data_IF_833598714124
#
_entry.id   IF_833598714124
#
_cell.length_a   1.000
_cell.length_b   1.000
_cell.length_c   1.000
_cell.angle_alpha   90.00
_cell.angle_beta   90.00
_cell.angle_gamma   90.00
#
_symmetry.space_group_name_H-M   'P 1'
#
loop_
_entity.id
_entity.type
_entity.pdbx_description
1 polymer ?
#
# COMPACT_ATOMS: atom_id res chain seq x y z
N UNK A 1 5.59 -33.48 -38.64
CA UNK A 1 4.64 -33.37 -38.74
C UNK A 1 4.58 -32.42 -37.42
N UNK A 2 5.19 -32.09 -36.40
CA UNK A 2 5.20 -30.39 -36.48
C UNK A 2 3.72 -29.74 -36.45
N UNK A 3 3.63 -28.93 -35.49
CA UNK A 3 2.72 -27.71 -35.29
C UNK A 3 2.30 -27.50 -33.36
N UNK A 4 2.94 -27.21 -32.65
CA UNK A 4 3.14 -25.96 -32.13
C UNK A 4 1.77 -24.91 -31.65
N UNK A 5 1.13 -25.43 -30.63
CA UNK A 5 0.33 -24.95 -29.77
C UNK A 5 0.93 -23.90 -28.85
N UNK A 6 1.25 -22.45 -29.12
CA UNK A 6 2.70 -21.78 -28.13
C UNK A 6 1.55 -20.58 -27.80
N UNK A 7 1.07 -21.20 -26.49
CA UNK A 7 -0.20 -20.56 -25.53
C UNK A 7 1.22 -19.22 -25.19
N UNK A 8 0.62 -18.16 -25.72
CA UNK A 8 1.58 -16.81 -25.47
C UNK A 8 1.45 -16.70 -24.34
N UNK A 9 1.57 -17.25 -22.74
CA UNK A 9 1.51 -16.55 -21.59
C UNK A 9 2.73 -15.64 -21.36
N UNK A 10 2.42 -14.42 -21.32
CA UNK A 10 3.69 -13.60 -20.93
C UNK A 10 4.50 -13.69 -19.60
N UNK A 11 5.72 -14.67 -19.92
CA UNK A 11 6.44 -14.48 -18.60
C UNK A 11 6.28 -13.77 -17.17
N UNK A 12 5.96 -14.51 -15.99
CA UNK A 12 6.04 -13.94 -15.31
C UNK A 12 6.62 -12.78 -15.20
N UNK A 13 8.37 -12.74 -15.18
CA UNK A 13 9.30 -11.35 -15.25
C UNK A 13 8.34 -10.48 -16.14
N UNK A 14 8.38 -10.38 -17.04
CA UNK A 14 7.73 -9.65 -17.98
C UNK A 14 6.27 -9.25 -17.20
N UNK A 15 5.57 -9.72 -16.77
CA UNK A 15 4.57 -8.78 -15.64
C UNK A 15 4.71 -8.22 -14.92
N UNK A 16 5.81 -8.77 -14.21
CA UNK A 16 6.08 -8.27 -12.90
C UNK A 16 7.54 -6.98 -13.78
N UNK A 17 8.22 -6.83 -14.43
CA UNK A 17 9.14 -5.82 -15.28
C UNK A 17 7.78 -4.96 -15.57
N UNK A 18 6.77 -4.67 -16.17
CA UNK A 18 5.47 -3.90 -16.95
C UNK A 18 5.33 -3.34 -15.46
N UNK A 19 4.83 -4.08 -14.03
CA UNK A 19 3.99 -3.76 -12.94
C UNK A 19 5.03 -2.33 -12.30
N UNK A 20 6.51 -2.89 -12.10
CA UNK A 20 7.55 -2.29 -11.77
C UNK A 20 7.81 -0.74 -12.51
N UNK A 21 7.63 -1.00 -13.69
CA UNK A 21 7.51 0.02 -14.31
C UNK A 21 6.57 1.32 -14.68
N UNK A 22 5.48 0.43 -14.34
CA UNK A 22 4.02 1.40 -14.31
C UNK A 22 4.21 2.21 -12.98
N UNK A 23 4.13 1.65 -11.62
CA UNK A 23 5.07 2.04 -10.65
C UNK A 23 6.09 3.36 -10.42
N UNK A 24 6.83 2.99 -11.15
CA UNK A 24 8.13 3.43 -11.33
C UNK A 24 7.38 5.12 -12.29
N UNK A 25 7.40 5.02 -13.37
CA UNK A 25 6.26 5.86 -13.97
C UNK A 25 5.22 6.53 -13.14
N UNK A 26 4.37 6.41 -12.33
CA UNK A 26 3.44 6.57 -11.62
C UNK A 26 4.22 7.10 -10.59
N UNK A 27 5.47 7.01 -9.73
CA UNK A 27 6.02 7.47 -8.29
C UNK A 27 6.87 9.28 -9.53
N UNK A 28 7.11 8.77 -10.53
CA UNK A 28 8.41 9.82 -10.77
C UNK A 28 6.92 11.01 -11.44
N UNK A 29 5.95 10.21 -12.31
CA UNK A 29 4.92 11.03 -12.50
C UNK A 29 4.47 12.23 -11.49
N UNK A 30 4.37 11.62 -10.22
CA UNK A 30 3.54 11.86 -8.44
C UNK A 30 4.61 13.11 -8.60
N UNK A 31 6.04 12.94 -8.66
CA UNK A 31 6.74 14.12 -7.82
C UNK A 31 7.03 14.85 -9.27
N UNK A 32 6.75 14.70 -10.46
CA UNK A 32 6.89 16.23 -11.54
C UNK A 32 5.36 17.03 -11.47
N UNK A 33 4.15 16.32 -10.59
CA UNK A 33 3.12 17.16 -11.08
C UNK A 33 2.56 17.88 -9.72
N UNK A 34 3.56 18.10 -9.10
CA UNK A 34 2.96 18.95 -7.54
C UNK A 34 1.97 18.16 -6.86
N UNK A 35 1.97 16.91 -6.57
CA UNK A 35 0.98 16.29 -6.23
C UNK A 35 0.18 16.96 -5.00
N UNK A 36 0.72 17.40 -3.96
CA UNK A 36 0.11 18.06 -3.07
C UNK A 36 -0.79 18.72 -3.35
N UNK A 37 -0.53 19.72 -4.41
CA UNK A 37 -1.30 21.04 -4.76
C UNK A 37 -2.56 20.39 -5.61
N UNK A 38 -2.23 19.01 -6.65
CA UNK A 38 -3.18 18.53 -7.08
C UNK A 38 -4.19 17.99 -6.02
N UNK A 39 -3.80 17.12 -5.08
CA UNK A 39 -4.45 16.74 -4.23
C UNK A 39 -5.51 17.87 -3.36
N UNK A 40 -4.81 18.98 -3.44
CA UNK A 40 -5.50 20.23 -2.72
C UNK A 40 -6.83 20.44 -3.28
N UNK A 41 -6.65 20.70 -4.43
CA UNK A 41 -7.28 21.28 -6.05
C UNK A 41 -8.61 19.65 -5.79
N UNK A 42 -8.42 18.83 -5.55
CA UNK A 42 -9.07 17.43 -5.87
C UNK A 42 -10.09 17.51 -5.04
N UNK A 43 -9.55 17.32 -3.85
CA UNK A 43 -10.22 17.43 -2.29
C UNK A 43 -10.88 18.51 -2.29
N UNK A 44 -11.11 20.07 -2.03
CA UNK A 44 -11.86 21.15 -2.54
C UNK A 44 -13.25 20.78 -3.35
N UNK A 45 -12.74 20.31 -5.02
CA UNK A 45 -13.53 19.99 -5.84
C UNK A 45 -14.28 18.76 -5.60
N UNK A 46 -14.14 17.74 -4.61
CA UNK A 46 -14.66 16.47 -4.55
C UNK A 46 -15.53 16.61 -3.32
N UNK A 47 -15.27 17.10 -2.08
CA UNK A 47 -16.42 17.76 -1.15
C UNK A 47 -17.87 18.46 -1.14
N UNK A 48 -18.37 18.37 -2.70
CA UNK A 48 -19.44 19.05 -2.72
C UNK A 48 -20.11 18.19 -3.58
N UNK A 49 -19.37 16.99 -4.20
CA UNK A 49 -20.16 15.30 -4.87
C UNK A 49 -20.90 14.83 -4.02
N UNK A 50 -20.88 14.57 -2.89
CA UNK A 50 -21.53 13.42 -2.07
C UNK A 50 -20.81 12.29 -1.70
N UNK A 51 -21.90 11.17 -1.86
CA UNK A 51 -21.36 9.68 -1.90
C UNK A 51 -20.13 9.29 -3.05
N UNK A 52 -20.35 10.06 -4.15
CA UNK A 52 -18.91 9.64 -5.26
C UNK A 52 -17.79 10.29 -4.95
N UNK A 53 -17.93 11.53 -3.92
CA UNK A 53 -16.44 12.07 -3.57
C UNK A 53 -15.93 11.22 -2.46
N UNK A 54 -16.81 10.72 -2.07
CA UNK A 54 -16.28 9.13 -0.89
C UNK A 54 -15.58 8.26 -1.31
N UNK A 55 -15.88 7.60 -2.41
CA UNK A 55 -15.84 7.13 -3.18
C UNK A 55 -14.16 7.20 -3.78
N UNK A 56 -14.41 8.64 -4.63
CA UNK A 56 -13.05 9.03 -5.29
C UNK A 56 -11.91 9.12 -4.41
N UNK A 57 -12.23 9.77 -2.79
CA UNK A 57 -11.28 10.11 -1.48
C UNK A 57 -10.68 8.63 -1.12
N UNK A 58 -11.51 8.02 -1.19
CA UNK A 58 -10.70 6.82 -1.04
C UNK A 58 -9.92 5.61 -1.46
N UNK A 59 -10.52 6.05 -2.93
CA UNK A 59 -9.42 5.64 -3.99
C UNK A 59 -8.45 6.49 -4.43
N UNK A 60 -8.48 7.65 -3.98
CA UNK A 60 -7.09 8.73 -3.83
C UNK A 60 -6.21 7.85 -2.93
N UNK A 61 -6.69 7.40 -1.82
CA UNK A 61 -5.94 7.23 -0.45
C UNK A 61 -5.20 5.89 -1.07
N UNK A 62 -5.56 4.99 -1.31
CA UNK A 62 -5.60 3.71 -1.57
C UNK A 62 -4.10 3.71 -3.40
N UNK A 63 -4.00 4.12 -4.23
CA UNK A 63 -3.04 4.96 -4.62
C UNK A 63 -1.87 5.46 -4.37
N UNK A 64 -2.37 6.34 -3.37
CA UNK A 64 -1.31 7.22 -2.75
C UNK A 64 -0.28 6.45 -1.56
N UNK A 65 -1.43 5.65 -0.73
CA UNK A 65 -0.73 4.50 -0.36
C UNK A 65 0.68 3.49 -0.89
N UNK A 66 0.05 3.22 -2.15
CA UNK A 66 0.35 1.68 -2.80
C UNK A 66 1.87 2.63 -3.52
N UNK A 67 1.41 4.09 -3.99
CA UNK A 67 2.53 5.19 -4.64
C UNK A 67 3.70 5.23 -3.44
N UNK A 68 3.92 4.99 -2.48
CA UNK A 68 4.64 5.45 -1.45
C UNK A 68 4.42 6.97 -1.35
N UNK A 69 3.30 7.65 -1.30
CA UNK A 69 2.87 9.30 -1.22
C UNK A 69 2.62 9.02 0.19
N UNK A 70 3.03 10.70 0.43
CA UNK A 70 2.80 10.12 2.50
C UNK A 70 1.36 10.84 2.74
N UNK A 71 0.58 9.68 3.44
CA UNK A 71 -0.92 9.94 3.53
C UNK A 71 -1.11 10.84 4.72
N UNK A 72 -0.12 11.47 5.18
CA UNK A 72 -0.64 12.80 6.03
C UNK A 72 -1.19 13.52 5.42
N UNK A 73 -0.80 13.99 4.55
CA UNK A 73 -1.42 15.37 3.59
C UNK A 73 -3.17 14.99 3.52
N UNK A 74 -3.24 14.08 3.01
CA UNK A 74 -4.67 12.87 2.36
C UNK A 74 -5.70 12.92 3.93
N UNK A 75 -4.78 12.36 5.21
CA UNK A 75 -5.34 12.60 6.26
C UNK A 75 -5.60 13.68 6.93
N UNK A 76 -4.94 14.57 6.61
CA UNK A 76 -5.36 16.51 7.34
C UNK A 76 -6.22 17.03 6.42
N UNK A 77 -5.84 16.76 5.24
CA UNK A 77 -7.30 17.21 4.37
C UNK A 77 -8.84 16.35 4.39
N UNK A 78 -8.63 15.21 4.34
CA UNK A 78 -10.03 14.40 4.80
C UNK A 78 -10.73 15.25 6.31
N UNK A 79 -9.70 15.52 7.51
CA UNK A 79 -10.36 16.33 8.58
C UNK A 79 -10.71 17.88 8.14
N UNK A 80 -10.10 18.37 7.18
CA UNK A 80 -10.58 20.20 6.42
C UNK A 80 -11.26 20.23 6.03
N UNK A 81 -11.95 19.21 4.88
CA UNK A 81 -13.02 19.54 3.96
C UNK A 81 -13.80 18.60 4.19
N UNK A 82 -13.75 17.47 5.07
CA UNK A 82 -15.19 16.79 5.15
C UNK A 82 -15.41 16.74 6.43
N UNK A 83 -14.80 17.32 7.23
CA UNK A 83 -14.96 17.53 9.19
C UNK A 83 -14.20 16.34 9.28
N UNK A 84 -13.70 16.02 11.10
CA UNK A 84 -13.24 15.05 11.92
C UNK A 84 -13.94 14.19 11.55
N UNK A 85 -15.44 14.06 12.04
CA UNK A 85 -16.11 12.82 12.00
C UNK A 85 -16.22 11.80 10.68
N UNK A 86 -16.49 12.41 9.85
CA UNK A 86 -16.68 11.94 7.97
C UNK A 86 -15.72 11.56 7.64
N UNK A 87 -14.04 12.90 7.76
CA UNK A 87 -12.97 13.12 7.25
C UNK A 87 -12.30 11.26 7.78
N UNK A 88 -12.70 11.33 9.10
CA UNK A 88 -11.94 9.95 9.86
C UNK A 88 -11.94 8.65 10.12
N UNK A 89 -13.78 8.48 9.20
CA UNK A 89 -14.21 7.04 8.57
C UNK A 89 -13.90 6.95 7.31
N UNK A 90 -13.51 8.02 6.52
CA UNK A 90 -13.19 7.82 5.13
C UNK A 90 -11.55 7.44 5.34
N UNK A 91 -11.10 7.80 5.99
CA UNK A 91 -9.26 8.01 6.23
C UNK A 91 -9.00 6.10 6.64
N UNK A 92 -9.94 6.12 7.81
CA UNK A 92 -10.13 4.78 8.29
C UNK A 92 -10.11 3.45 7.39
N UNK A 93 -11.25 4.14 6.23
CA UNK A 93 -11.36 2.79 5.24
C UNK A 93 -9.93 3.10 4.32
N UNK A 94 -9.87 3.98 3.78
CA UNK A 94 -8.97 4.51 2.63
C UNK A 94 -7.53 3.77 3.37
N UNK A 95 -7.26 4.18 4.31
CA UNK A 95 -6.06 3.72 4.86
C UNK A 95 -5.57 2.30 5.71
N UNK A 96 -6.79 1.41 5.61
CA UNK A 96 -6.89 0.11 6.13
C UNK A 96 -6.85 -0.36 4.23
N UNK A 97 -7.56 -0.35 3.31
CA UNK A 97 -7.77 -0.69 2.37
C UNK A 97 -6.02 -0.24 1.54
N UNK A 98 -5.33 0.87 1.72
CA UNK A 98 -4.53 1.17 1.07
C UNK A 98 -3.18 0.55 1.47
N UNK A 99 -3.08 0.07 2.91
CA UNK A 99 -2.03 -0.75 3.29
C UNK A 99 -2.41 -2.00 3.14
N UNK A 100 -3.27 -2.68 2.46
CA UNK A 100 -3.97 -4.05 2.00
C UNK A 100 -3.30 -4.30 0.89
N UNK A 101 -3.67 -3.21 -0.25
CA UNK A 101 -2.93 -3.05 -1.18
C UNK A 101 -1.54 -3.55 -1.59
N UNK A 102 -1.03 -2.33 -0.75
CA UNK A 102 0.22 -2.16 -0.78
C UNK A 102 1.06 -3.72 -0.48
N UNK A 103 0.24 -4.87 0.81
CA UNK A 103 0.68 -5.41 0.90
C UNK A 103 0.79 -6.22 0.40
N UNK A 104 -0.58 -6.36 -0.39
CA UNK A 104 -0.62 -7.69 -1.35
C UNK A 104 -0.07 -7.50 -2.76
N UNK A 105 0.67 -6.18 -2.99
CA UNK A 105 1.25 -6.31 -4.43
C UNK A 105 2.95 -6.33 -3.77
N UNK A 106 3.20 -6.17 -1.83
CA UNK A 106 4.55 -7.07 -1.35
C UNK A 106 4.57 -8.12 -1.64
N UNK A 107 3.32 -8.79 -1.55
CA UNK A 107 3.14 -10.12 -1.29
C UNK A 107 3.48 -11.02 -2.61
N UNK A 108 2.59 -10.79 -3.58
CA UNK A 108 2.42 -11.27 -5.09
C UNK A 108 3.57 -10.63 -6.06
N UNK A 109 4.18 -9.85 -5.84
CA UNK A 109 4.99 -8.53 -6.74
C UNK A 109 6.09 -8.71 -6.77
N UNK A 110 6.66 -8.69 -5.12
CA UNK A 110 7.93 -8.13 -4.42
C UNK A 110 8.60 -9.45 -3.68
N UNK A 111 7.98 -10.16 -3.31
CA UNK A 111 8.16 -11.16 -2.14
C UNK A 111 9.33 -12.40 -2.92
N UNK A 112 8.78 -13.12 -3.80
CA UNK A 112 9.56 -14.02 -4.69
C UNK A 112 11.49 -12.84 -5.08
N UNK A 113 11.01 -12.11 -5.42
CA UNK A 113 12.94 -11.01 -5.85
C UNK A 113 13.44 -10.96 -4.51
N UNK A 114 12.58 -10.38 -3.53
CA UNK A 114 13.53 -9.85 -2.47
C UNK A 114 13.57 -11.18 -1.59
N UNK A 115 13.27 -12.35 -1.34
CA UNK A 115 13.49 -13.25 -1.13
C UNK A 115 14.91 -14.00 -1.42
N UNK A 116 14.53 -14.07 -2.66
CA UNK A 116 15.83 -14.70 -3.89
C UNK A 116 17.05 -14.09 -3.46
N UNK A 117 16.70 -12.73 -3.63
CA UNK A 117 17.79 -11.68 -3.12
C UNK A 117 18.49 -11.92 -1.87
N UNK A 118 17.63 -11.91 -0.40
CA UNK A 118 17.99 -12.54 0.49
C UNK A 118 18.00 -13.63 1.57
N UNK A 119 18.14 -14.52 0.63
CA UNK A 119 18.06 -16.09 1.48
C UNK A 119 18.82 -16.39 2.04
N UNK A 120 20.17 -15.86 1.80
CA UNK A 120 21.58 -15.83 2.27
C UNK A 120 21.59 -15.36 3.94
N UNK A 121 20.82 -14.23 4.08
CA UNK A 121 20.87 -13.28 5.34
C UNK A 121 19.92 -13.95 6.14
N UNK A 122 20.94 -14.72 7.49
CA UNK A 122 20.28 -15.02 8.58
C UNK A 122 19.11 -14.06 9.47
N UNK A 123 19.66 -13.15 9.69
CA UNK A 123 18.90 -12.01 10.19
C UNK A 123 18.05 -12.11 9.57
N UNK A 124 17.41 -11.67 7.98
CA UNK A 124 15.77 -11.80 7.77
C UNK A 124 15.29 -12.95 7.89
N UNK A 125 15.89 -14.11 8.06
CA UNK A 125 15.11 -15.47 8.05
C UNK A 125 14.68 -15.23 9.98
N UNK A 126 15.98 -14.87 10.77
CA UNK A 126 15.39 -14.71 12.23
C UNK A 126 14.19 -13.79 12.31
N UNK A 127 14.27 -12.90 11.46
CA UNK A 127 12.86 -11.29 11.77
C UNK A 127 11.86 -12.05 10.95
N UNK A 128 11.62 -12.91 9.60
CA UNK A 128 10.73 -13.78 9.20
C UNK A 128 9.72 -14.50 10.22
N UNK A 129 10.68 -14.92 10.78
CA UNK A 129 10.10 -16.16 11.74
C UNK A 129 9.51 -15.66 13.09
N UNK A 130 9.89 -14.60 13.31
CA UNK A 130 9.52 -13.92 14.75
C UNK A 130 8.01 -13.42 14.42
N UNK A 131 8.31 -12.35 13.20
CA UNK A 131 7.27 -11.70 12.25
C UNK A 131 6.22 -13.16 12.10
N UNK A 132 6.27 -13.96 11.63
CA UNK A 132 5.60 -14.82 11.32
C UNK A 132 4.39 -15.26 12.43
N UNK A 133 4.96 -15.82 13.94
CA UNK A 133 4.67 -16.27 14.87
C UNK A 133 3.90 -15.00 15.69
N UNK A 134 3.59 -14.00 15.67
CA UNK A 134 3.28 -12.78 16.02
C UNK A 134 2.99 -11.89 15.43
N UNK A 135 2.30 -12.47 14.17
CA UNK A 135 2.51 -10.58 13.16
C UNK A 135 1.62 -9.92 13.59
N UNK A 136 0.50 -10.32 14.08
CA UNK A 136 -0.28 -9.32 14.87
C UNK A 136 0.18 -8.33 15.97
N UNK A 137 0.91 -8.77 16.98
CA UNK A 137 1.68 -7.67 17.77
C UNK A 137 2.74 -7.03 17.09
N UNK A 138 3.35 -7.25 16.43
CA UNK A 138 4.38 -6.95 15.47
C UNK A 138 3.67 -5.63 14.84
N UNK A 139 2.55 -5.70 14.21
CA UNK A 139 1.81 -4.89 12.89
C UNK A 139 1.40 -3.92 14.02
N UNK A 140 0.53 -4.35 15.01
CA UNK A 140 -0.01 -3.43 16.13
C UNK A 140 0.89 -2.06 16.50
N UNK A 141 2.27 -3.14 17.55
CA UNK A 141 3.51 -2.38 17.80
C UNK A 141 4.37 -1.51 16.74
N UNK A 142 4.08 -1.45 15.53
CA UNK A 142 4.89 -0.89 14.62
C UNK A 142 4.02 0.71 13.86
N UNK A 143 2.40 -0.04 14.27
CA UNK A 143 2.05 1.70 13.44
C UNK A 143 1.67 2.26 14.84
N UNK A 144 1.77 1.80 16.33
CA UNK A 144 1.63 3.07 17.24
C UNK A 144 3.43 3.57 17.52
N UNK A 145 4.11 3.23 16.71
CA UNK A 145 5.55 3.81 16.47
C UNK A 145 5.84 4.60 15.13
N UNK A 146 6.12 5.75 14.97
CA UNK A 146 6.39 6.62 13.84
C UNK A 146 8.08 6.61 13.35
N UNK A 147 8.53 5.44 13.90
CA UNK A 147 9.78 4.90 13.89
C UNK A 147 10.31 4.68 12.11
N UNK A 148 9.04 4.26 11.69
CA UNK A 148 8.78 3.77 9.98
C UNK A 148 8.08 4.64 8.96
N UNK A 149 8.29 4.41 7.46
CA UNK A 149 7.19 5.41 7.21
C UNK A 149 6.59 3.87 6.77
N UNK A 150 5.01 4.14 6.86
CA UNK A 150 3.73 4.03 6.70
C UNK A 150 3.45 2.70 5.52
N UNK A 151 4.35 3.64 4.11
CA UNK A 151 3.92 2.17 2.85
C UNK A 151 5.05 1.66 3.02
N UNK A 152 6.17 1.84 3.48
CA UNK A 152 7.65 0.70 3.82
C UNK A 152 7.01 -0.48 4.59
N UNK A 153 6.31 0.04 5.79
CA UNK A 153 5.71 -1.30 6.40
C UNK A 153 5.22 -2.32 5.57
N UNK A 154 3.83 -1.55 4.49
CA UNK A 154 3.22 -2.05 3.92
C UNK A 154 3.69 -3.52 3.54
N UNK A 155 4.75 -2.80 2.61
CA UNK A 155 5.26 -3.52 1.59
C UNK A 155 6.54 -4.47 2.44
N UNK A 156 7.46 -4.39 3.46
CA UNK A 156 7.55 -5.12 4.19
C UNK A 156 7.23 -6.50 4.52
N UNK A 157 5.66 -6.14 5.57
CA UNK A 157 5.23 -6.98 5.93
C UNK A 157 4.96 -7.69 4.62
N UNK A 158 4.27 -7.59 3.65
CA UNK A 158 3.57 -8.24 2.24
C UNK A 158 5.00 -9.46 1.96
N UNK A 159 6.24 -8.53 2.52
CA UNK A 159 7.62 -9.93 1.93
C UNK A 159 7.47 -10.88 3.11
N UNK A 160 6.96 -10.65 4.34
CA UNK A 160 6.99 -11.66 5.49
C UNK A 160 5.95 -12.51 5.42
N UNK A 161 6.21 -13.70 6.36
CA UNK A 161 5.13 -14.85 6.87
C UNK A 161 3.74 -14.24 7.59
N UNK A 162 3.77 -12.82 7.70
CA UNK A 162 2.07 -12.38 8.35
C UNK A 162 1.22 -12.96 7.51
N UNK A 163 0.25 -13.21 8.34
CA UNK A 163 -1.41 -13.26 7.50
C UNK A 163 -1.91 -11.83 7.02
N UNK A 164 -2.73 -12.22 5.95
CA UNK A 164 -3.51 -10.80 5.74
C UNK A 164 -4.71 -10.83 6.65
N UNK A 165 -5.17 -11.65 7.41
CA UNK A 165 -6.05 -11.30 8.26
C UNK A 165 -5.21 -10.61 9.47
N UNK A 166 -4.41 -11.03 10.03
CA UNK A 166 -3.65 -10.77 11.25
C UNK A 166 -2.95 -9.29 10.71
N UNK A 167 -2.80 -8.58 9.67
CA UNK A 167 -1.93 -7.21 9.21
C UNK A 167 -3.49 -6.55 8.97
N UNK A 168 -4.48 -7.03 7.99
CA UNK A 168 -5.59 -5.92 8.00
C UNK A 168 -6.15 -5.62 9.90
N UNK A 169 -6.43 -6.26 10.03
CA UNK A 169 -6.76 -6.03 11.79
C UNK A 169 -6.05 -5.24 12.91
N UNK A 170 -5.15 -5.68 12.49
CA UNK A 170 -4.01 -4.96 13.46
C UNK A 170 -3.58 -3.58 13.17
N UNK A 171 -3.66 -3.37 11.34
CA UNK A 171 -3.33 -1.95 10.89
C UNK A 171 -4.32 -1.51 11.02
N UNK A 172 -5.76 -1.58 11.01
CA UNK A 172 -7.79 -1.23 11.38
C UNK A 172 -7.05 -0.84 12.67
N UNK A 173 -7.08 -1.69 13.69
CA UNK A 173 -7.05 -1.00 14.90
C UNK A 173 -6.05 -0.07 15.16
N UNK A 174 -4.77 -0.81 14.94
CA UNK A 174 -3.38 0.56 14.88
C UNK A 174 -3.70 2.07 14.26
N UNK A 175 -4.54 1.82 13.40
CA UNK A 175 -4.71 3.50 12.36
C UNK A 175 -5.97 4.57 12.88
N UNK A 176 -7.02 3.54 14.05
CA UNK A 176 -8.10 4.23 14.44
C UNK A 176 -7.82 5.33 16.29
#
# INVERSE_FOLDING_TARGET
MEETDKQSGLSSKVKLGMVLAVFAALFVLAKYLNVQELLKKSLDAISGLGPLGDLIFISIYILASVLFLPGAILTLGAGAFFGVVKGSMLVSVGSTLGATCAFLVGRYVARDWVVKKIAGNEKFKAIDKAIGGEGWKIVGLTRLSPVFPFSLLNYAYGVTNVTLKDYFFASWIGMI
#
